data_IF_394497473858
#
_entry.id   IF_394497473858
#
_cell.length_a   1.000
_cell.length_b   1.000
_cell.length_c   1.000
_cell.angle_alpha   90.00
_cell.angle_beta   90.00
_cell.angle_gamma   90.00
#
_symmetry.space_group_name_H-M   'P 1'
#
loop_
_entity.id
_entity.type
_entity.pdbx_description
1 polymer ?
#
# COMPACT_ATOMS: atom_id res chain seq x y z
N UNK A 1 -8.79 0.18 1.42
CA UNK A 1 -8.57 1.55 0.40
C UNK A 1 -9.02 2.36 -0.21
N UNK A 2 -9.33 3.34 -0.44
CA UNK A 2 -10.49 4.13 -1.84
C UNK A 2 -10.58 3.36 -3.09
N UNK A 3 -9.29 3.16 -3.41
CA UNK A 3 -9.53 1.87 -4.47
C UNK A 3 -10.06 1.18 -4.64
N UNK A 4 -10.64 0.16 -3.76
CA UNK A 4 -11.62 -1.02 -3.53
C UNK A 4 -12.61 -0.90 -3.84
N UNK A 5 -12.94 0.54 -3.63
CA UNK A 5 -14.66 1.18 -3.27
C UNK A 5 -15.16 1.19 -5.08
N UNK A 6 -14.24 1.35 -6.23
CA UNK A 6 -14.99 1.41 -7.18
C UNK A 6 -15.07 -0.42 -8.03
N UNK A 7 -13.93 -1.36 -7.60
CA UNK A 7 -14.24 -2.65 -8.32
C UNK A 7 -15.36 -3.55 -6.92
N UNK A 8 -15.59 -3.04 -5.95
CA UNK A 8 -16.80 -3.36 -4.96
C UNK A 8 -18.42 -3.04 -6.32
N UNK A 9 -18.45 -1.79 -6.31
CA UNK A 9 -19.49 -1.07 -6.74
C UNK A 9 -19.93 -2.00 -7.68
N UNK A 10 -18.87 -2.22 -9.08
CA UNK A 10 -18.50 -2.80 -10.49
C UNK A 10 -19.24 -4.74 -10.13
N UNK A 11 -18.65 -4.98 -9.06
CA UNK A 11 -19.22 -5.93 -9.13
C UNK A 11 -20.70 -6.61 -8.31
N UNK A 12 -21.18 -5.63 -7.49
CA UNK A 12 -22.18 -5.39 -7.26
C UNK A 12 -23.64 -5.19 -8.38
N UNK A 13 -22.92 -4.73 -9.06
CA UNK A 13 -23.62 -4.30 -10.58
C UNK A 13 -23.63 -5.58 -11.59
N UNK A 14 -22.65 -6.52 -10.90
CA UNK A 14 -22.35 -7.76 -12.10
C UNK A 14 -21.15 -6.87 -13.04
N UNK A 15 -20.94 -6.16 -13.22
CA UNK A 15 -19.98 -5.48 -14.70
C UNK A 15 -18.79 -5.80 -13.89
N UNK A 16 -17.53 -6.61 -15.33
CA UNK A 16 -16.37 -7.11 -15.10
C UNK A 16 -15.82 -6.06 -14.49
N UNK A 17 -15.22 -6.18 -13.82
CA UNK A 17 -13.76 -5.28 -13.32
C UNK A 17 -12.33 -5.03 -14.39
N UNK A 18 -12.36 -4.01 -14.96
CA UNK A 18 -11.05 -4.06 -15.97
C UNK A 18 -9.48 -4.25 -15.27
N UNK A 19 -8.71 -4.30 -16.14
CA UNK A 19 -7.61 -5.25 -15.72
C UNK A 19 -6.33 -4.37 -15.25
N UNK A 20 -6.91 -3.04 -15.87
CA UNK A 20 -5.86 -1.67 -15.23
C UNK A 20 -6.44 -1.63 -13.33
N UNK A 21 -7.26 -2.01 -13.70
CA UNK A 21 -7.62 -1.49 -11.73
C UNK A 21 -7.10 -2.34 -10.57
N UNK A 22 -6.23 -1.67 -9.99
CA UNK A 22 -5.51 -2.43 -9.18
C UNK A 22 -6.30 -3.00 -7.26
N UNK A 23 -7.40 -1.89 -7.07
CA UNK A 23 -8.44 -2.05 -6.00
C UNK A 23 -8.68 -3.82 -6.50
N UNK A 24 -9.19 -4.21 -4.90
CA UNK A 24 -9.25 -5.40 -4.88
C UNK A 24 -11.09 -5.41 -4.07
N UNK A 25 -12.04 -5.93 -4.69
CA UNK A 25 -13.77 -5.46 -4.55
C UNK A 25 -13.63 -6.56 -2.62
N UNK A 26 -14.71 -5.42 -2.17
CA UNK A 26 -14.60 -5.88 -0.84
C UNK A 26 -16.16 -6.61 -0.72
N UNK A 27 -16.68 -7.00 -2.11
CA UNK A 27 -18.39 -7.49 -1.97
C UNK A 27 -18.31 -9.05 -1.72
N UNK A 28 -17.18 -9.71 -1.53
CA UNK A 28 -16.74 -11.26 -0.84
C UNK A 28 -16.73 -11.15 0.33
N UNK A 29 -16.44 -10.20 1.40
CA UNK A 29 -16.92 -10.21 2.67
C UNK A 29 -17.73 -9.15 2.90
N UNK A 30 -18.57 -8.21 2.82
CA UNK A 30 -19.71 -7.72 2.39
C UNK A 30 -21.16 -9.05 2.55
N UNK A 31 -20.90 -9.73 1.69
CA UNK A 31 -21.96 -10.67 0.87
C UNK A 31 -21.91 -12.07 2.16
N UNK A 32 -20.44 -12.20 2.80
CA UNK A 32 -20.48 -13.18 3.93
C UNK A 32 -20.10 -14.24 2.88
N UNK A 33 -19.76 -13.75 2.12
CA UNK A 33 -19.00 -15.19 0.72
C UNK A 33 -17.41 -15.47 0.88
N UNK A 34 -16.78 -14.30 1.57
CA UNK A 34 -15.37 -14.87 2.54
C UNK A 34 -15.40 -14.17 3.48
N UNK A 35 -14.21 -14.43 4.36
CA UNK A 35 -14.07 -14.30 6.24
C UNK A 35 -13.59 -12.53 5.74
N UNK A 36 -13.93 -12.34 7.00
CA UNK A 36 -13.49 -10.75 7.15
C UNK A 36 -12.18 -10.21 7.54
N UNK A 37 -11.16 -11.68 7.94
CA UNK A 37 -10.42 -11.75 8.61
C UNK A 37 -8.96 -11.54 7.88
N UNK A 38 -8.78 -11.55 6.08
CA UNK A 38 -8.15 -11.14 5.08
C UNK A 38 -9.04 -10.83 3.64
N UNK A 39 -7.90 -9.29 3.20
CA UNK A 39 -8.37 -9.03 2.41
C UNK A 39 -7.41 -8.90 1.23
N UNK A 40 -5.82 -8.18 1.89
CA UNK A 40 -5.71 -7.96 0.83
C UNK A 40 -3.76 -8.39 1.92
N UNK A 41 -2.61 -8.71 1.30
CA UNK A 41 -1.16 -8.54 2.31
C UNK A 41 -0.95 -7.62 2.81
N UNK A 42 -1.25 -5.85 2.17
CA UNK A 42 -0.73 -5.38 2.30
C UNK A 42 -1.59 -3.97 2.13
N UNK A 43 -2.02 -2.71 2.77
CA UNK A 43 -2.27 -1.50 2.11
C UNK A 43 -1.27 -0.54 1.78
N UNK A 44 -1.37 0.44 1.02
CA UNK A 44 -0.59 1.48 0.39
C UNK A 44 -1.50 2.76 0.44
N UNK A 45 -0.59 4.15 0.74
CA UNK A 45 -0.71 5.15 0.46
C UNK A 45 0.29 6.17 0.11
N UNK A 46 -0.16 7.17 -0.85
CA UNK A 46 0.85 8.03 -0.93
C UNK A 46 0.28 9.42 -0.84
N UNK A 47 1.61 10.28 -0.73
CA UNK A 47 1.01 11.52 -0.65
C UNK A 47 2.19 12.44 -1.01
N UNK A 48 1.76 12.65 -2.91
CA UNK A 48 2.54 13.78 -3.41
C UNK A 48 2.45 15.20 -3.57
N UNK A 49 2.44 15.72 -2.58
CA UNK A 49 2.84 17.30 -2.81
C UNK A 49 1.12 18.07 -2.76
N UNK A 50 0.46 17.44 -2.22
CA UNK A 50 -0.97 17.69 -2.90
C UNK A 50 -1.75 18.92 -1.87
N UNK A 51 -1.00 19.29 -0.31
CA UNK A 51 -1.28 20.66 0.25
C UNK A 51 -0.05 21.93 -0.11
N UNK A 52 0.36 22.08 -1.53
CA UNK A 52 1.64 22.69 -1.76
C UNK A 52 2.15 23.44 -0.76
N UNK A 53 2.94 22.61 0.10
CA UNK A 53 4.08 22.70 1.13
C UNK A 53 5.13 23.25 0.10
N UNK A 54 6.22 24.16 1.13
CA UNK A 54 7.24 24.75 0.83
C UNK A 54 8.45 23.89 0.10
N UNK A 55 8.14 22.55 0.74
CA UNK A 55 9.35 21.45 0.51
C UNK A 55 9.19 20.15 -0.11
N UNK A 56 7.96 20.56 -1.02
CA UNK A 56 7.54 19.36 -2.24
C UNK A 56 7.52 18.03 -1.75
N UNK A 57 7.12 17.34 -0.45
CA UNK A 57 7.10 16.76 0.45
C UNK A 57 6.49 15.90 -0.70
N UNK A 58 6.84 14.11 -0.79
CA UNK A 58 6.77 13.18 -1.46
C UNK A 58 7.11 12.10 -0.09
N UNK A 59 5.44 11.49 0.50
CA UNK A 59 5.62 10.19 1.15
C UNK A 59 4.76 9.08 0.61
N UNK A 60 5.39 7.94 0.61
CA UNK A 60 4.88 6.53 0.59
C UNK A 60 4.55 5.96 2.09
N UNK A 61 3.57 5.10 1.91
CA UNK A 61 3.40 4.74 3.29
C UNK A 61 2.92 2.86 2.64
N UNK A 62 3.35 2.13 3.30
CA UNK A 62 2.84 0.32 3.43
C UNK A 62 2.79 -0.28 4.62
N UNK A 63 1.44 -0.64 4.99
CA UNK A 63 1.38 -1.46 5.96
C UNK A 63 1.23 -3.02 5.74
N UNK A 64 1.50 -4.05 6.35
CA UNK A 64 0.72 -5.07 6.12
C UNK A 64 0.34 -5.55 7.98
N UNK A 65 0.40 -6.85 7.81
CA UNK A 65 -0.44 -6.91 9.07
C UNK A 65 0.12 -6.38 10.67
N UNK A 66 1.26 -6.37 10.65
CA UNK A 66 2.27 -6.51 12.21
C UNK A 66 3.11 -4.87 11.55
N UNK A 67 3.90 -5.08 10.15
CA UNK A 67 4.47 -3.16 10.18
C UNK A 67 3.61 -2.39 9.36
N UNK A 68 4.43 -1.16 9.78
CA UNK A 68 3.98 -0.16 9.10
C UNK A 68 4.95 0.59 8.80
N UNK A 69 5.88 0.79 7.41
CA UNK A 69 6.57 2.08 7.34
C UNK A 69 6.20 2.96 6.55
N UNK A 70 6.80 4.21 6.59
CA UNK A 70 6.80 5.73 5.96
C UNK A 70 8.07 5.86 5.58
N UNK A 71 7.99 6.14 4.02
CA UNK A 71 9.54 6.56 3.87
C UNK A 71 8.64 8.13 3.34
N UNK A 72 9.66 9.03 3.34
CA UNK A 72 10.00 10.64 3.37
C UNK A 72 10.89 10.73 1.73
N UNK A 73 10.51 10.77 0.75
CA UNK A 73 11.08 10.81 -0.30
C UNK A 73 12.38 12.15 -0.43
N UNK A 74 13.66 11.48 -0.61
CA UNK A 74 14.61 12.85 -0.96
C UNK A 74 15.03 13.24 -0.03
N UNK A 75 14.78 13.00 1.14
CA UNK A 75 15.36 13.58 2.47
C UNK A 75 15.63 12.73 3.29
N UNK A 76 15.42 11.27 3.24
CA UNK A 76 16.57 10.40 3.94
C UNK A 76 15.34 10.23 5.41
N UNK A 77 14.61 10.53 5.42
CA UNK A 77 13.96 10.06 6.55
C UNK A 77 12.73 9.18 6.58
N UNK A 78 12.22 8.47 7.62
CA UNK A 78 11.27 7.92 7.96
C UNK A 78 10.28 7.16 9.02
N UNK A 79 9.58 6.35 9.09
CA UNK A 79 9.18 5.55 10.42
C UNK A 79 8.81 4.11 10.06
N UNK A 80 9.37 3.46 11.43
CA UNK A 80 9.02 2.09 11.42
C UNK A 80 8.21 1.69 12.35
N UNK A 81 7.15 1.39 12.70
CA UNK A 81 6.56 0.61 13.98
C UNK A 81 5.71 -1.15 13.45
N UNK A 82 6.42 -1.49 14.66
CA UNK A 82 5.69 -2.61 14.83
C UNK A 82 4.29 -2.96 15.61
N UNK A 83 3.07 -2.59 14.72
CA UNK A 83 2.20 -2.63 15.18
C UNK A 83 1.09 -3.48 16.33
N UNK A 84 2.35 -4.84 16.54
CA UNK A 84 1.95 -5.63 17.48
C UNK A 84 2.35 -4.95 18.86
N UNK A 85 3.66 -4.58 18.96
CA UNK A 85 3.97 -4.10 20.28
C UNK A 85 3.66 -2.82 20.48
N UNK A 86 3.31 -1.92 19.90
CA UNK A 86 3.35 -0.93 19.30
C UNK A 86 2.34 -0.10 18.67
N UNK A 87 0.81 -0.17 18.82
CA UNK A 87 -0.12 0.04 18.39
C UNK A 87 -0.43 1.21 18.20
N UNK A 88 0.11 2.09 19.09
CA UNK A 88 0.17 3.77 19.11
C UNK A 88 0.76 4.52 18.54
N UNK A 89 1.91 3.67 17.77
CA UNK A 89 3.04 4.53 17.00
C UNK A 89 3.79 5.29 17.76
N UNK A 90 3.93 5.26 18.73
CA UNK A 90 4.77 6.24 19.24
C UNK A 90 6.47 5.95 19.54
N UNK A 91 6.64 4.82 18.96
CA UNK A 91 8.39 4.11 18.69
C UNK A 91 8.87 3.96 17.79
N UNK A 92 9.30 4.78 16.90
CA UNK A 92 10.03 4.91 15.67
C UNK A 92 11.47 4.21 15.70
N UNK A 93 10.87 3.30 14.82
CA UNK A 93 12.09 1.83 15.01
C UNK A 93 13.02 2.34 13.54
N UNK A 94 12.87 3.47 12.71
CA UNK A 94 13.39 3.93 11.11
C UNK A 94 15.26 4.03 12.09
N UNK A 95 15.59 4.20 12.81
CA UNK A 95 16.92 4.30 12.74
C UNK A 95 17.42 4.03 13.82
N UNK A 96 16.64 2.76 14.55
CA UNK A 96 16.98 1.33 15.08
C UNK A 96 18.03 0.35 14.45
N UNK A 97 19.16 0.23 14.91
CA UNK A 97 20.13 -0.58 14.56
C UNK A 97 19.74 -2.33 14.70
N UNK A 98 18.80 -2.81 15.92
CA UNK A 98 18.35 -3.78 15.73
C UNK A 98 17.34 -4.22 14.53
N UNK A 99 16.57 -3.28 14.33
CA UNK A 99 15.62 -3.48 12.90
C UNK A 99 16.03 -2.78 11.74
N UNK A 100 17.51 -2.62 11.12
CA UNK A 100 17.81 -2.61 10.09
C UNK A 100 17.49 -3.46 9.37
N UNK A 101 17.88 -5.03 9.27
CA UNK A 101 17.33 -5.71 8.72
C UNK A 101 15.73 -6.05 8.18
N UNK A 102 14.73 -5.82 9.05
CA UNK A 102 13.26 -5.24 9.35
C UNK A 102 13.48 -4.30 8.03
N UNK A 103 13.63 -3.07 8.50
CA UNK A 103 13.79 -2.35 7.66
C UNK A 103 13.52 -1.92 5.84
N UNK A 104 15.40 -2.51 5.61
CA UNK A 104 15.59 -3.16 4.51
C UNK A 104 14.27 -4.07 3.99
N UNK A 105 13.58 -4.70 4.40
CA UNK A 105 12.95 -5.67 4.16
C UNK A 105 11.46 -5.10 3.66
N UNK A 106 11.37 -4.15 4.58
CA UNK A 106 9.54 -3.60 4.01
C UNK A 106 9.98 -2.29 3.28
N UNK A 107 11.21 -1.78 2.89
CA UNK A 107 11.93 -0.69 1.74
C UNK A 107 11.45 -1.63 0.34
N UNK A 108 11.97 -2.74 0.41
CA UNK A 108 11.75 -4.07 -1.06
C UNK A 108 10.48 -3.82 -0.53
N UNK A 109 10.10 -4.58 0.21
CA UNK A 109 8.25 -4.88 -0.05
C UNK A 109 7.42 -3.54 -0.41
N UNK A 110 7.95 -2.18 -0.36
CA UNK A 110 7.30 -1.03 -0.79
C UNK A 110 7.62 -0.78 -1.92
N UNK A 111 8.81 -1.14 -2.53
CA UNK A 111 9.15 -1.03 -3.65
C UNK A 111 8.54 -2.14 -4.69
N UNK A 112 8.23 -2.90 -4.51
CA UNK A 112 7.57 -3.90 -5.33
C UNK A 112 6.16 -3.97 -5.34
N UNK A 113 5.61 -3.46 -4.34
CA UNK A 113 3.98 -3.02 -4.14
C UNK A 113 3.99 -1.59 -4.82
N UNK A 114 5.07 -0.52 -4.84
CA UNK A 114 4.95 0.14 -6.41
C UNK A 114 4.93 0.14 -7.34
N UNK A 115 6.18 -0.78 -8.15
CA UNK A 115 5.84 -1.78 -9.20
C UNK A 115 4.68 -2.10 -9.72
N UNK A 116 4.31 -2.79 -8.71
CA UNK A 116 2.59 -3.49 -8.89
C UNK A 116 1.82 -2.38 -9.43
N UNK A 117 1.72 -1.26 -8.93
CA UNK A 117 0.60 -0.46 -8.99
C UNK A 117 0.51 0.81 -9.65
N UNK A 118 2.10 0.36 -10.86
CA UNK A 118 2.27 1.14 -12.32
C UNK A 118 1.30 0.73 -12.96
N UNK A 119 0.73 1.21 -13.78
CA UNK A 119 -0.49 1.10 -15.59
C UNK A 119 0.50 0.52 -16.06
N UNK A 120 0.45 -0.75 -16.42
CA UNK A 120 1.52 -0.58 -18.08
C UNK A 120 0.76 -0.19 -18.94
N UNK A 121 -0.39 -0.17 -19.37
CA UNK A 121 -1.19 0.06 -20.26
C UNK A 121 -1.89 -0.87 -20.55
N UNK A 122 -2.40 -1.74 -22.16
CA UNK A 122 -2.61 -2.77 -22.78
C UNK A 122 -1.35 -3.50 -23.04
N UNK A 123 -1.67 -4.49 -22.73
CA UNK A 123 -0.44 -5.62 -23.11
C UNK A 123 -0.01 -5.47 -24.05
N UNK A 124 1.46 -5.50 -24.07
CA UNK A 124 2.78 -5.52 -25.18
C UNK A 124 2.10 -6.84 -26.19
N UNK A 125 1.65 -6.93 -27.10
CA UNK A 125 1.23 -8.23 -28.02
C UNK A 125 2.49 -8.33 -28.84
N UNK A 126 3.42 -7.76 -29.17
CA UNK A 126 4.65 -7.91 -29.70
C UNK A 126 5.35 -8.86 -29.31
N UNK A 127 5.94 -9.44 -30.31
CA UNK A 127 6.97 -10.48 -30.16
C UNK A 127 8.48 -9.72 -29.81
N UNK A 128 9.20 -10.38 -28.53
CA UNK A 128 10.09 -9.50 -28.31
C UNK A 128 11.28 -10.14 -29.27
#
# INVERSE_FOLDING_TARGET
>A
ELTDITPTLLEVCGIEQPNYMQGKSLWPIISGSAKPDFHKPHIRSEFFDALNQPYHSRATMLRDARFKLVMYHGIGLGELYDLDQDPGEFDNLWDDQDHSELKQQMIIKSFDASMQAIDLGPECIGPM
#
